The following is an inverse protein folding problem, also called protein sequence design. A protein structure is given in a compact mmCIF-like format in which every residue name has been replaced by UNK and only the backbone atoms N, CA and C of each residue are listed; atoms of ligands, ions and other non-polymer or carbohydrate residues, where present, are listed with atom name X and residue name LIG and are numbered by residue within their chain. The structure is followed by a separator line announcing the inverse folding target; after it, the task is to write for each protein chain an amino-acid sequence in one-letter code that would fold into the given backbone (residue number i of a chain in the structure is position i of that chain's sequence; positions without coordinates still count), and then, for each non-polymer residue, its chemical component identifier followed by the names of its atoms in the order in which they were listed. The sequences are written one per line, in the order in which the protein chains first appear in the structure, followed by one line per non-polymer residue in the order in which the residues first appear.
data_IF_543908077356
#
_entry.id   IF_543908077356
#
_cell.length_a   1.000
_cell.length_b   1.000
_cell.length_c   1.000
_cell.angle_alpha   90.00
_cell.angle_beta   90.00
_cell.angle_gamma   90.00
#
_symmetry.space_group_name_H-M   'P 1'
#
loop_
_entity.id
_entity.type
_entity.pdbx_description
1 polymer ?
#
# COMPACT_ATOMS: atom_id res chain seq x y z
N UNK A 1 4.01 27.02 -10.69
CA UNK A 1 4.83 25.85 -10.90
C UNK A 1 4.02 25.22 -10.08
N UNK A 2 3.78 23.70 -9.77
CA UNK A 2 3.58 23.03 -8.60
C UNK A 2 4.87 22.61 -7.99
N UNK A 3 4.89 22.40 -6.61
CA UNK A 3 6.14 22.13 -6.12
C UNK A 3 6.14 20.18 -6.00
N UNK A 4 7.45 19.80 -6.63
CA UNK A 4 7.16 18.69 -6.90
C UNK A 4 7.51 17.80 -5.98
N UNK A 5 6.81 16.76 -5.09
CA UNK A 5 6.87 15.92 -4.23
C UNK A 5 7.37 14.39 -4.30
N UNK A 6 8.18 13.56 -4.12
CA UNK A 6 8.89 12.63 -3.88
C UNK A 6 8.01 11.70 -2.87
N UNK A 7 7.40 10.37 -3.58
CA UNK A 7 6.66 9.78 -2.25
C UNK A 7 7.33 8.32 -2.35
N UNK A 8 7.98 7.79 -1.65
CA UNK A 8 8.47 6.78 -1.19
C UNK A 8 7.31 5.61 -1.19
N UNK A 9 6.36 5.00 -2.06
CA UNK A 9 4.50 4.48 -0.85
C UNK A 9 5.12 2.41 -1.45
N UNK A 10 5.84 2.28 0.08
CA UNK A 10 5.87 1.13 0.70
C UNK A 10 4.18 0.44 0.66
N UNK A 11 4.73 -0.73 -0.23
CA UNK A 11 3.25 -1.62 -0.10
C UNK A 11 3.69 -3.15 -0.19
N UNK A 12 2.41 -4.31 0.37
CA UNK A 12 2.46 -5.05 -0.28
C UNK A 12 0.74 -5.13 -0.83
N UNK A 13 0.65 -6.35 -1.55
CA UNK A 13 -0.31 -6.73 -2.60
C UNK A 13 -1.39 -7.38 -1.87
N UNK A 14 -1.17 -8.13 -0.40
CA UNK A 14 -1.86 -8.65 0.68
C UNK A 14 -2.56 -7.86 1.74
N UNK A 15 -1.84 -6.90 1.47
CA UNK A 15 -2.53 -5.94 2.13
C UNK A 15 -3.56 -4.81 2.10
N UNK A 16 -4.56 -5.47 2.55
CA UNK A 16 -6.10 -4.69 2.36
C UNK A 16 -5.95 -2.87 2.57
N UNK A 17 -4.91 -2.61 3.75
CA UNK A 17 -5.18 -1.14 4.03
C UNK A 17 -4.32 -0.43 3.24
N UNK A 18 -3.14 -1.34 2.54
CA UNK A 18 -1.96 -0.71 0.86
C UNK A 18 -3.18 -0.25 0.03
N UNK A 19 -3.95 -0.66 -0.43
CA UNK A 19 -5.08 -0.43 -1.71
C UNK A 19 -5.70 0.58 -0.79
N UNK A 20 -5.97 0.84 0.27
CA UNK A 20 -7.20 1.73 0.82
C UNK A 20 -6.57 3.25 0.63
N UNK A 21 -5.08 2.82 1.52
CA UNK A 21 -4.38 4.34 1.95
C UNK A 21 -3.60 4.73 0.37
N UNK A 22 -3.45 4.06 -0.84
CA UNK A 22 -3.37 4.50 -1.94
C UNK A 22 -4.37 5.50 -2.68
N UNK A 23 -5.58 4.62 -2.39
CA UNK A 23 -6.84 5.83 -2.42
C UNK A 23 -6.68 6.95 -1.93
N UNK A 24 -6.87 6.69 -0.72
CA UNK A 24 -6.66 8.32 -0.27
C UNK A 24 -5.47 8.94 -0.84
N UNK A 25 -4.67 8.41 -1.05
CA UNK A 25 -3.49 9.71 -1.38
C UNK A 25 -3.69 10.27 -3.13
N UNK A 26 -4.62 9.11 -3.32
CA UNK A 26 -4.44 9.79 -4.84
C UNK A 26 -5.62 10.91 -4.90
N UNK A 27 -6.74 10.49 -4.08
CA UNK A 27 -7.85 11.60 -3.44
C UNK A 27 -7.43 13.25 -3.44
N UNK A 28 -5.85 12.87 -2.24
CA UNK A 28 -5.46 13.64 -1.62
C UNK A 28 -4.65 14.81 -2.77
N UNK A 29 -3.96 13.97 -3.64
CA UNK A 29 -3.04 14.54 -4.91
C UNK A 29 -4.21 15.23 -5.73
N UNK A 30 -5.31 14.63 -6.28
CA UNK A 30 -6.45 15.21 -6.87
C UNK A 30 -6.60 16.76 -6.05
N UNK A 31 -7.01 17.05 -4.72
CA UNK A 31 -7.56 18.23 -4.40
C UNK A 31 -5.67 19.35 -4.20
N UNK A 32 -4.57 18.90 -4.63
CA UNK A 32 -3.66 19.73 -4.48
C UNK A 32 -3.20 19.78 -5.92
N UNK A 33 -4.40 19.60 -6.95
CA UNK A 33 -3.62 19.89 -8.17
C UNK A 33 -3.43 21.56 -8.45
N UNK A 34 -2.83 21.34 -9.45
CA UNK A 34 -1.52 22.75 -9.78
C UNK A 34 -0.62 23.16 -8.39
N UNK A 35 -0.85 22.75 -7.24
CA UNK A 35 -0.23 23.28 -6.11
C UNK A 35 1.11 22.27 -5.96
N UNK A 36 0.40 20.85 -6.13
CA UNK A 36 1.69 19.91 -5.51
C UNK A 36 1.82 19.03 -6.53
N UNK A 37 2.60 18.65 -7.48
CA UNK A 37 3.06 17.35 -8.08
C UNK A 37 3.87 16.15 -7.43
N UNK A 38 3.19 15.00 -7.69
CA UNK A 38 3.42 13.57 -6.60
C UNK A 38 4.82 13.16 -7.82
N UNK A 39 5.31 12.86 -7.18
CA UNK A 39 6.54 11.97 -7.74
C UNK A 39 6.09 10.75 -7.44
N UNK A 40 5.70 9.87 -7.66
CA UNK A 40 5.73 8.33 -7.03
C UNK A 40 6.32 7.20 -7.14
N UNK A 41 6.98 6.92 -5.98
CA UNK A 41 8.05 5.05 -6.55
C UNK A 41 7.14 3.99 -5.55
N UNK A 42 6.82 3.00 -5.84
CA UNK A 42 6.31 2.14 -5.46
C UNK A 42 7.25 1.22 -5.14
N UNK A 43 7.78 0.86 -3.48
CA UNK A 43 8.60 0.27 -2.98
C UNK A 43 7.51 -1.03 -2.79
N UNK A 44 8.35 -2.30 -3.16
CA UNK A 44 7.84 -3.68 -2.23
C UNK A 44 8.09 -3.49 -0.90
N UNK A 45 6.50 -4.50 -0.59
CA UNK A 45 7.36 -4.51 0.66
C UNK A 45 6.39 -6.55 0.97
N UNK A 46 6.62 -7.06 1.76
CA UNK A 46 6.11 -8.36 1.84
C UNK A 46 5.94 -8.51 3.19
N UNK A 47 4.30 -8.46 4.37
CA UNK A 47 3.83 -8.65 5.51
C UNK A 47 4.34 -9.53 6.01
N UNK A 48 4.47 -11.28 5.61
CA UNK A 48 4.62 -12.30 6.07
C UNK A 48 5.75 -12.74 4.58
N UNK A 49 7.48 -12.10 4.81
CA UNK A 49 8.24 -12.94 4.23
C UNK A 49 8.78 -14.97 4.31
N UNK A 50 7.98 -15.16 5.25
CA UNK A 50 8.16 -16.68 5.57
C UNK A 50 6.80 -17.68 5.02
N UNK A 51 5.76 -16.74 4.31
CA UNK A 51 4.85 -17.72 3.38
C UNK A 51 5.47 -18.27 2.11
N UNK A 52 5.39 -19.47 1.77
CA UNK A 52 5.73 -20.68 0.98
C UNK A 52 5.12 -20.41 -0.25
N UNK A 53 5.43 -21.11 -1.16
CA UNK A 53 5.22 -20.34 -2.65
C UNK A 53 3.41 -20.90 -2.79
N UNK A 54 3.08 -21.61 -2.55
CA UNK A 54 1.49 -22.02 -2.51
C UNK A 54 0.94 -21.48 -2.09
N UNK A 55 1.39 -20.40 -1.07
CA UNK A 55 0.45 -19.73 0.03
C UNK A 55 -0.34 -19.90 0.97
N UNK A 56 -1.27 -19.22 1.32
CA UNK A 56 -2.16 -19.89 2.55
C UNK A 56 -3.57 -19.31 2.89
N UNK A 57 -4.66 -19.78 2.81
CA UNK A 57 -5.60 -19.32 2.75
C UNK A 57 -5.59 -18.01 3.71
N UNK A 58 -6.79 -17.41 3.33
CA UNK A 58 -6.79 -16.00 3.95
C UNK A 58 -7.32 -16.14 5.76
N UNK A 59 -8.24 -16.72 5.59
CA UNK A 59 -9.14 -17.23 6.84
C UNK A 59 -8.40 -18.00 8.00
N UNK A 60 -7.57 -18.78 7.51
CA UNK A 60 -7.00 -20.01 8.40
C UNK A 60 -5.67 -18.83 8.59
N UNK A 61 -5.28 -18.38 7.71
CA UNK A 61 -4.16 -17.29 8.08
C UNK A 61 -4.59 -16.12 9.54
N UNK A 62 -5.31 -15.86 9.06
CA UNK A 62 -6.29 -14.71 10.06
C UNK A 62 -6.40 -15.25 11.25
N UNK A 63 -6.91 -16.58 11.25
CA UNK A 63 -7.12 -17.12 12.77
C UNK A 63 -5.99 -17.55 13.28
N UNK A 64 -4.85 -18.16 12.78
CA UNK A 64 -3.50 -18.49 13.47
C UNK A 64 -2.62 -17.19 14.03
N UNK A 65 -3.01 -16.26 13.38
CA UNK A 65 -2.48 -15.27 13.45
C UNK A 65 -3.05 -13.97 14.52
N UNK A 66 -4.36 -13.95 14.42
CA UNK A 66 -5.27 -12.95 15.44
C UNK A 66 -6.06 -13.64 16.26
N UNK A 67 -6.34 -15.18 15.71
CA UNK A 67 -7.47 -15.91 16.39
C UNK A 67 -8.92 -15.29 16.78
N UNK A 68 -9.16 -14.80 15.26
CA UNK A 68 -10.62 -14.39 15.18
C UNK A 68 -11.30 -15.76 13.59
#
# INVERSE_FOLDING_TARGET
MPTTLKIDFVSDVSCPWCVIGLKALEKAADRLKGEVALDMHFQPFELNPQMGPEGQDITEHLQEKYGS
#
